data_IF_175390231687
#
_entry.id   IF_175390231687
#
_cell.length_a   1.000
_cell.length_b   1.000
_cell.length_c   1.000
_cell.angle_alpha   90.00
_cell.angle_beta   90.00
_cell.angle_gamma   90.00
#
_symmetry.space_group_name_H-M   'P 1'
#
loop_
_entity.id
_entity.type
_entity.pdbx_description
1 polymer ?
#
# COMPACT_ATOMS: atom_id res chain seq x y z
N UNK A 1 11.16 -2.02 -11.93
CA UNK A 1 11.11 -2.21 -10.02
C UNK A 1 9.17 -2.26 -10.25
N UNK A 2 8.86 -3.53 -8.84
CA UNK A 2 7.31 -3.06 -8.69
C UNK A 2 7.38 -3.18 -7.52
N UNK A 3 6.32 -1.87 -7.06
CA UNK A 3 5.92 -1.51 -5.59
C UNK A 3 4.28 -1.24 -5.42
N UNK A 4 4.32 -1.93 -4.26
CA UNK A 4 2.90 -1.54 -4.15
C UNK A 4 2.44 -0.49 -2.85
N UNK A 5 1.59 0.31 -3.18
CA UNK A 5 1.70 1.10 -2.13
C UNK A 5 0.22 1.71 -1.79
N UNK A 6 -0.17 1.30 -0.64
CA UNK A 6 -1.32 1.23 0.17
C UNK A 6 -2.04 2.47 0.75
N UNK A 7 -2.67 3.09 0.35
CA UNK A 7 -3.07 4.54 1.54
C UNK A 7 -3.61 3.25 3.24
N UNK A 8 -4.80 3.17 2.83
CA UNK A 8 -5.71 1.77 3.78
C UNK A 8 -4.51 0.74 3.44
N UNK A 9 -3.80 0.76 4.95
CA UNK A 9 -3.61 -0.74 5.40
C UNK A 9 -3.93 -1.81 6.78
N UNK A 10 -4.93 -1.08 7.53
CA UNK A 10 -5.18 -1.71 8.49
C UNK A 10 -4.01 -2.11 9.52
N UNK A 11 -2.72 -1.91 9.35
CA UNK A 11 -1.87 -2.13 10.42
C UNK A 11 -2.48 -2.05 11.82
N UNK A 12 -2.05 -3.19 12.79
CA UNK A 12 -2.32 -3.45 13.76
C UNK A 12 -0.95 -1.52 14.39
N UNK A 13 -1.37 -0.74 15.62
CA UNK A 13 -0.15 -0.16 16.40
C UNK A 13 0.47 0.56 15.28
N UNK A 14 -0.27 1.24 13.85
CA UNK A 14 0.28 2.37 13.41
C UNK A 14 0.16 3.31 13.90
N UNK A 15 -0.75 3.64 15.27
CA UNK A 15 -0.81 5.21 15.92
C UNK A 15 0.50 5.27 16.78
N UNK A 16 0.92 3.97 17.19
CA UNK A 16 2.26 4.28 18.03
C UNK A 16 3.20 4.09 17.52
N UNK A 17 3.40 4.28 16.23
CA UNK A 17 4.38 3.97 15.25
C UNK A 17 4.49 5.79 15.22
N UNK A 18 3.59 6.38 14.85
CA UNK A 18 3.25 7.83 14.87
C UNK A 18 3.88 8.66 15.84
N UNK A 19 3.39 8.17 16.70
CA UNK A 19 3.81 8.74 18.71
C UNK A 19 4.92 8.55 18.85
N UNK A 20 5.59 7.72 18.29
CA UNK A 20 6.75 7.48 18.47
C UNK A 20 7.83 8.29 17.50
N UNK A 21 7.66 8.50 16.36
CA UNK A 21 8.09 9.29 15.26
C UNK A 21 7.78 10.86 15.69
N UNK A 22 7.07 10.98 16.25
CA UNK A 22 6.55 12.29 16.70
C UNK A 22 7.45 12.79 17.56
N UNK A 23 7.66 11.67 18.90
CA UNK A 23 8.56 12.05 19.78
C UNK A 23 9.72 12.42 19.45
N UNK A 24 10.29 11.41 18.41
CA UNK A 24 11.51 11.94 18.04
C UNK A 24 11.72 12.72 17.13
N UNK A 25 10.71 14.02 16.99
CA UNK A 25 11.13 14.92 15.77
C UNK A 25 10.44 14.50 14.28
N UNK A 26 10.35 13.08 14.38
CA UNK A 26 9.84 12.86 12.50
C UNK A 26 8.74 13.55 12.27
N UNK A 27 8.58 14.28 12.42
CA UNK A 27 6.92 14.85 11.98
C UNK A 27 6.53 15.17 10.36
N UNK A 28 7.85 15.19 9.91
CA UNK A 28 7.65 15.64 8.43
C UNK A 28 7.89 14.44 7.27
N UNK A 29 9.06 14.22 6.66
CA UNK A 29 9.08 12.87 5.99
C UNK A 29 9.86 12.09 6.80
N UNK A 30 9.44 11.10 6.97
CA UNK A 30 10.45 9.35 7.60
C UNK A 30 9.72 8.54 6.31
N UNK A 31 10.80 7.10 6.52
CA UNK A 31 10.32 5.92 6.62
C UNK A 31 10.75 5.06 7.36
N UNK A 32 10.03 4.04 7.99
CA UNK A 32 10.08 2.67 8.51
C UNK A 32 10.30 1.07 7.62
N UNK A 33 11.27 0.57 7.38
CA UNK A 33 11.37 -0.71 7.18
C UNK A 33 10.28 -1.78 8.22
N UNK A 34 9.96 -2.43 7.95
CA UNK A 34 8.89 -3.21 8.93
C UNK A 34 9.91 -4.72 9.35
N UNK A 35 10.12 -4.55 10.63
CA UNK A 35 11.02 -6.16 10.50
C UNK A 35 10.17 -7.17 10.15
N UNK A 36 10.74 -8.17 9.46
CA UNK A 36 10.62 -9.46 8.57
C UNK A 36 10.82 -10.39 10.12
N UNK A 37 10.03 -10.91 10.26
CA UNK A 37 10.37 -12.18 11.59
C UNK A 37 11.73 -13.06 10.79
N UNK A 38 13.04 -13.29 11.32
CA UNK A 38 14.12 -13.41 10.96
C UNK A 38 14.05 -15.42 10.64
N UNK A 39 12.76 -15.90 11.91
CA UNK A 39 12.21 -17.24 11.74
C UNK A 39 11.77 -17.53 10.19
N UNK A 40 11.05 -16.46 9.72
CA UNK A 40 10.10 -16.66 8.43
C UNK A 40 10.42 -16.41 7.10
N UNK A 41 12.28 -15.84 6.96
CA UNK A 41 13.12 -15.70 5.96
C UNK A 41 13.20 -17.16 5.76
N UNK A 42 12.82 -17.53 4.26
CA UNK A 42 12.80 -18.40 3.84
C UNK A 42 14.63 -18.46 2.84
N UNK A 43 15.30 -19.45 2.81
CA UNK A 43 16.24 -19.86 2.17
C UNK A 43 16.01 -19.66 0.47
N UNK A 44 15.25 -18.88 -0.43
CA UNK A 44 15.30 -18.84 -1.43
C UNK A 44 16.14 -20.23 -2.38
N UNK A 45 15.85 -20.91 -3.04
CA UNK A 45 16.62 -21.81 -4.20
C UNK A 45 17.38 -21.23 -4.94
N UNK A 46 16.64 -19.71 -5.21
CA UNK A 46 16.61 -19.18 -6.44
C UNK A 46 18.11 -18.05 -5.79
N UNK A 47 19.19 -18.56 -6.00
CA UNK A 47 20.45 -17.57 -5.62
C UNK A 47 21.18 -17.64 -4.25
N UNK A 48 20.67 -18.71 -3.99
CA UNK A 48 21.23 -18.63 -2.43
C UNK A 48 20.76 -17.46 -1.60
N UNK A 49 19.71 -16.23 -2.21
CA UNK A 49 19.38 -15.47 -1.13
C UNK A 49 18.33 -15.57 -0.45
N UNK A 50 18.47 -15.04 0.97
CA UNK A 50 17.08 -14.85 1.47
C UNK A 50 16.00 -14.56 1.08
N UNK A 51 14.41 -14.60 0.68
CA UNK A 51 13.46 -14.14 0.79
C UNK A 51 12.94 -14.15 1.17
N UNK A 52 12.18 -12.76 2.00
CA UNK A 52 10.64 -12.59 2.73
C UNK A 52 9.52 -13.90 2.63
N UNK A 53 8.31 -14.55 3.15
CA UNK A 53 8.01 -15.52 2.52
C UNK A 53 6.34 -14.79 1.99
N UNK A 54 6.44 -13.39 1.79
CA UNK A 54 5.27 -13.06 1.21
C UNK A 54 6.02 -12.16 -0.05
N UNK A 55 7.77 -12.67 -0.49
CA UNK A 55 8.36 -12.14 -1.76
C UNK A 55 8.05 -10.74 -1.89
N UNK A 56 8.01 -9.75 -0.41
CA UNK A 56 8.09 -8.39 -0.32
C UNK A 56 8.75 -8.03 0.51
N UNK A 57 9.85 -6.58 0.89
CA UNK A 57 9.87 -5.87 1.69
C UNK A 57 9.17 -4.60 2.23
N UNK A 58 8.29 -4.53 3.31
CA UNK A 58 7.28 -3.80 3.22
C UNK A 58 8.09 -2.45 4.26
N UNK A 59 7.55 -1.38 3.76
CA UNK A 59 7.62 -0.20 4.66
C UNK A 59 5.97 0.85 4.93
N UNK A 60 6.73 1.84 6.07
CA UNK A 60 5.72 2.73 6.27
C UNK A 60 6.66 3.57 5.91
N UNK A 61 5.85 4.82 5.13
CA UNK A 61 5.87 5.81 4.60
C UNK A 61 5.26 7.40 4.66
N UNK A 62 5.91 8.22 5.26
CA UNK A 62 5.01 9.48 5.62
C UNK A 62 5.89 10.62 4.41
N UNK A 63 5.48 11.27 3.65
CA UNK A 63 5.92 12.32 2.86
C UNK A 63 6.33 13.40 2.97
N UNK A 64 5.22 14.03 4.00
CA UNK A 64 5.52 14.94 4.56
C UNK A 64 4.33 15.37 5.94
N UNK A 65 4.32 16.21 6.87
CA UNK A 65 3.60 16.76 7.49
C UNK A 65 1.95 16.75 7.28
N UNK A 66 1.12 16.06 7.74
CA UNK A 66 -0.04 15.84 7.64
C UNK A 66 -0.56 15.38 6.38
N UNK A 67 0.11 14.18 5.81
CA UNK A 67 0.07 13.27 4.96
C UNK A 67 -0.31 11.78 6.17
N UNK A 68 -1.25 11.52 5.33
CA UNK A 68 -1.51 9.72 5.97
C UNK A 68 0.08 8.72 6.10
N UNK A 69 0.25 8.01 6.74
CA UNK A 69 1.13 7.32 6.43
C UNK A 69 0.56 6.03 5.11
N UNK A 70 1.65 6.02 4.47
CA UNK A 70 1.69 5.23 3.29
C UNK A 70 2.26 3.66 4.08
N UNK A 71 1.65 2.21 3.20
CA UNK A 71 2.65 1.39 3.23
C UNK A 71 2.86 1.15 1.95
N UNK A 72 4.40 0.84 1.66
CA UNK A 72 4.88 0.11 0.60
C UNK A 72 5.41 -1.11 0.62
N UNK A 73 4.82 -1.92 -0.39
CA UNK A 73 5.54 -3.17 -0.34
C UNK A 73 5.99 -3.20 -2.15
N UNK A 74 7.11 -3.60 -1.72
CA UNK A 74 8.69 -4.09 -2.44
C UNK A 74 8.77 -5.11 -2.72
N UNK A 75 9.37 -5.32 -3.87
CA UNK A 75 9.45 -6.95 -4.70
C UNK A 75 10.86 -7.08 -3.70
N UNK A 76 10.76 -8.56 -3.12
CA UNK A 76 12.10 -8.91 -2.71
C UNK A 76 12.80 -9.06 -3.31
N UNK A 77 12.91 -9.85 -4.66
CA UNK A 77 14.25 -9.90 -5.05
C UNK A 77 14.52 -8.88 -5.49
N UNK A 78 13.97 -7.71 -6.10
CA UNK A 78 14.38 -5.97 -6.52
C UNK A 78 15.48 -6.20 -5.52
N UNK A 79 14.80 -5.75 -4.20
CA UNK A 79 14.92 -5.36 -2.90
C UNK A 79 16.74 -5.43 -2.93
N UNK A 80 16.66 -7.25 -2.40
CA UNK A 80 17.64 -7.72 -2.14
C UNK A 80 18.99 -7.26 -2.88
N UNK A 81 18.07 -6.97 -4.46
CA UNK A 81 19.49 -6.98 -5.96
C UNK A 81 20.39 -5.48 -6.15
N UNK A 82 19.00 -4.59 -5.30
CA UNK A 82 19.19 -3.11 -5.81
C UNK A 82 19.37 -2.34 -4.64
N UNK A 83 19.06 -2.72 -3.47
CA UNK A 83 19.27 -1.67 -1.79
C UNK A 83 19.84 -2.88 -1.28
N UNK A 84 19.66 -3.92 -0.87
CA UNK A 84 20.27 -4.64 0.06
C UNK A 84 22.11 -4.93 -0.01
N UNK A 85 22.74 -4.54 0.96
CA UNK A 85 23.96 -4.42 1.25
C UNK A 85 24.42 -5.30 1.92
N UNK A 86 24.33 -6.31 2.16
CA UNK A 86 24.94 -7.65 3.10
C UNK A 86 25.75 -7.61 4.20
N UNK A 87 26.84 -6.49 4.38
CA UNK A 87 27.92 -6.33 4.80
C UNK A 87 28.12 -4.94 5.61
N UNK A 88 26.94 -4.22 4.92
CA UNK A 88 26.94 -2.80 5.33
C UNK A 88 25.54 -2.13 5.09
N UNK A 89 24.93 -1.90 6.77
CA UNK A 89 23.93 -1.77 6.74
C UNK A 89 23.35 0.11 6.78
N UNK A 90 24.57 0.89 6.96
CA UNK A 90 24.81 2.09 6.52
C UNK A 90 24.39 2.47 4.63
N UNK A 91 24.64 1.60 4.14
CA UNK A 91 24.37 1.64 2.68
C UNK A 91 23.33 1.52 1.97
N UNK A 92 22.75 0.06 2.47
CA UNK A 92 21.23 -0.10 2.43
C UNK A 92 20.28 0.99 2.93
N UNK A 93 20.74 1.55 4.18
CA UNK A 93 19.51 2.75 4.14
C UNK A 93 19.96 3.87 3.26
N UNK A 94 21.34 4.02 3.57
CA UNK A 94 21.67 5.26 2.10
C UNK A 94 20.74 5.01 0.90
N UNK A 95 20.69 4.25 0.33
CA UNK A 95 20.01 3.60 -0.88
C UNK A 95 18.52 3.43 -0.70
N UNK A 96 17.92 3.36 0.82
CA UNK A 96 16.84 3.19 1.16
C UNK A 96 16.00 4.69 1.12
N UNK A 97 16.85 5.40 1.65
CA UNK A 97 16.78 6.85 1.59
C UNK A 97 16.62 7.51 0.16
N UNK A 98 17.36 7.53 -0.61
CA UNK A 98 17.41 7.79 -1.86
C UNK A 98 16.35 7.21 -2.57
N UNK A 99 15.39 5.78 -2.61
CA UNK A 99 14.74 5.49 -3.01
C UNK A 99 13.43 6.03 -2.60
N UNK A 100 12.92 6.61 -1.13
CA UNK A 100 12.47 6.99 -1.04
C UNK A 100 12.01 8.58 -0.76
N UNK A 101 13.34 9.40 -1.28
CA UNK A 101 13.55 10.64 -1.87
C UNK A 101 13.24 11.08 -2.90
N UNK A 102 13.46 9.91 -3.87
CA UNK A 102 12.58 9.91 -5.49
C UNK A 102 11.63 9.40 -5.08
N UNK A 103 10.79 8.98 -4.80
CA UNK A 103 9.08 8.82 -4.31
C UNK A 103 8.71 9.76 -3.99
N UNK A 104 9.01 10.34 -3.28
CA UNK A 104 8.70 11.87 -2.76
C UNK A 104 8.95 12.96 -3.62
N UNK A 105 9.76 12.77 -4.49
CA UNK A 105 9.83 13.89 -5.78
C UNK A 105 9.09 13.53 -6.53
N UNK A 106 8.92 11.90 -7.31
CA UNK A 106 7.84 11.97 -8.11
C UNK A 106 6.51 11.81 -7.60
N UNK A 107 5.80 12.07 -6.40
CA UNK A 107 4.17 11.88 -5.95
C UNK A 107 4.45 13.55 -5.38
N UNK A 108 5.50 14.39 -5.84
CA UNK A 108 5.56 15.93 -5.21
C UNK A 108 4.30 16.63 -6.48
N UNK A 109 3.29 17.12 -5.68
CA UNK A 109 2.31 17.74 -7.01
C UNK A 109 1.36 19.05 -6.27
N UNK A 110 1.98 19.92 -6.75
CA UNK A 110 1.09 21.14 -5.41
C UNK A 110 -0.43 21.54 -5.46
N UNK A 111 -0.81 20.55 -6.49
CA UNK A 111 -2.17 20.41 -6.96
C UNK A 111 -3.14 19.36 -5.23
N UNK A 112 -2.50 18.64 -5.36
CA UNK A 112 -2.68 17.57 -4.53
C UNK A 112 -2.14 17.65 -3.24
N UNK A 113 -2.80 17.88 -2.13
CA UNK A 113 -2.19 17.95 -0.61
C UNK A 113 -2.36 16.79 0.07
N UNK A 114 -3.01 16.09 0.28
CA UNK A 114 -3.16 14.75 0.40
C UNK A 114 -3.16 13.49 0.12
N UNK A 115 -2.42 13.63 -1.10
CA UNK A 115 -2.27 12.21 -1.97
C UNK A 115 -1.37 12.72 -2.91
N UNK A 116 -0.08 11.47 -3.38
CA UNK A 116 0.76 11.56 -4.70
C UNK A 116 0.09 11.94 -5.55
N UNK A 117 0.49 12.71 -6.44
CA UNK A 117 -0.63 12.95 -7.71
C UNK A 117 -0.43 11.29 -8.47
N UNK A 118 0.82 10.52 -9.24
CA UNK A 118 0.95 9.12 -9.38
C UNK A 118 -0.53 8.68 -9.35
N UNK A 119 -0.61 8.15 -7.69
CA UNK A 119 -1.24 7.36 -7.36
C UNK A 119 -3.07 8.15 -7.19
N UNK A 120 -2.98 9.24 -7.07
CA UNK A 120 -4.47 10.01 -7.34
C UNK A 120 -4.91 10.12 -8.56
N UNK A 121 -4.01 10.15 -9.61
CA UNK A 121 -4.45 9.58 -11.18
C UNK A 121 -4.51 8.55 -11.61
N UNK A 122 -3.77 7.34 -10.79
CA UNK A 122 -4.04 5.71 -10.49
C UNK A 122 -5.41 5.59 -10.41
N UNK A 123 -5.77 6.42 -8.76
CA UNK A 123 -7.02 5.99 -8.34
C UNK A 123 -8.03 6.71 -9.15
N UNK A 124 -8.21 8.07 -9.93
CA UNK A 124 -9.28 8.20 -10.59
C UNK A 124 -9.37 7.38 -11.84
N UNK A 125 -8.53 7.38 -11.94
CA UNK A 125 -8.70 5.98 -13.37
C UNK A 125 -9.74 4.83 -12.85
N UNK A 126 -8.84 3.96 -12.09
CA UNK A 126 -9.34 2.67 -11.90
C UNK A 126 -10.51 3.07 -11.28
N UNK A 127 -11.16 4.31 -10.42
CA UNK A 127 -11.96 3.89 -9.46
C UNK A 127 -13.54 4.42 -10.78
N UNK A 128 -14.39 3.36 -10.46
CA UNK A 128 -15.70 3.30 -11.44
C UNK A 128 -16.44 4.34 -10.54
N UNK A 129 -17.31 5.38 -11.30
CA UNK A 129 -17.59 6.03 -10.96
C UNK A 129 -19.38 5.64 -10.58
N UNK A 130 -20.38 6.39 -9.42
CA UNK A 130 -21.18 5.53 -9.24
C UNK A 130 -22.26 5.36 -10.11
N UNK A 131 -22.09 6.35 -11.04
CA UNK A 131 -23.38 5.88 -12.38
C UNK A 131 -22.60 4.58 -13.25
N UNK A 132 -21.61 4.16 -13.28
CA UNK A 132 -20.48 2.83 -13.87
C UNK A 132 -20.98 1.79 -12.82
N UNK A 133 -20.60 2.33 -11.36
CA UNK A 133 -20.67 1.03 -10.33
C UNK A 133 -22.45 0.47 -10.03
N UNK A 134 -23.04 1.33 -10.15
CA UNK A 134 -24.57 0.84 -10.59
C UNK A 134 -25.37 0.19 -11.93
N UNK A 135 -24.60 0.57 -13.10
CA UNK A 135 -24.94 -0.33 -14.01
C UNK A 135 -23.77 -1.30 -13.74
N UNK A 136 -23.06 -1.73 -13.38
CA UNK A 136 -22.05 -2.72 -13.42
C UNK A 136 -22.90 -3.66 -12.46
N UNK A 137 -23.63 -3.42 -11.35
CA UNK A 137 -24.09 -3.74 -10.78
C UNK A 137 -25.42 -4.24 -11.30
N UNK A 138 -26.55 -3.89 -11.74
CA UNK A 138 -27.40 -4.14 -12.83
C UNK A 138 -27.18 -5.30 -13.84
N UNK A 139 -26.08 -5.03 -14.12
CA UNK A 139 -25.73 -6.09 -15.09
C UNK A 139 -25.26 -7.48 -14.64
N UNK A 140 -24.44 -7.83 -13.84
CA UNK A 140 -24.01 -8.39 -12.48
C UNK A 140 -25.79 -9.34 -11.85
N UNK A 141 -26.02 -8.60 -11.65
CA UNK A 141 -27.56 -9.43 -11.00
C UNK A 141 -28.67 -10.03 -12.03
N UNK A 142 -28.73 -8.79 -12.91
CA UNK A 142 -29.50 -9.75 -14.66
C UNK A 142 -28.99 -10.73 -14.48
N UNK A 143 -27.12 -11.03 -14.87
CA UNK A 143 -26.99 -12.22 -15.24
C UNK A 143 -26.99 -13.54 -14.82
N UNK A 144 -26.90 -12.67 -13.23
CA UNK A 144 -26.90 -13.65 -12.34
C UNK A 144 -28.41 -14.69 -12.30
N UNK A 145 -29.60 -13.64 -12.07
CA UNK A 145 -31.00 -14.04 -12.25
C UNK A 145 -30.97 -14.90 -14.21
N UNK A 146 -30.77 -14.56 -14.97
CA UNK A 146 -30.59 -15.53 -15.92
C UNK A 146 -29.96 -16.58 -15.88
N UNK A 147 -29.11 -16.75 -14.96
CA UNK A 147 -28.91 -18.12 -14.48
C UNK A 147 -29.17 -19.01 -13.36
N UNK A 148 -30.40 -18.27 -12.94
CA UNK A 148 -30.96 -19.30 -12.18
C UNK A 148 -31.12 -19.00 -10.66
N UNK A 149 -30.37 -17.42 -10.76
CA UNK A 149 -30.03 -17.43 -8.86
C UNK A 149 -31.78 -16.13 -8.39
N UNK A 150 -31.78 -16.25 -7.03
CA UNK A 150 -33.08 -15.52 -7.30
C UNK A 150 -32.82 -13.86 -6.55
N UNK A 151 -33.11 -13.01 -7.34
CA UNK A 151 -33.13 -11.71 -7.14
C UNK A 151 -32.98 -11.14 -5.54
N UNK A 152 -33.61 -11.59 -4.90
CA UNK A 152 -33.20 -11.01 -3.03
C UNK A 152 -32.32 -11.64 -2.70
N UNK A 153 -31.10 -12.51 -3.48
CA UNK A 153 -30.19 -12.46 -2.88
C UNK A 153 -29.40 -11.76 -2.81
N UNK A 154 -29.40 -10.33 -3.60
CA UNK A 154 -29.19 -9.27 -4.27
C UNK A 154 -29.24 -7.95 -3.73
N UNK A 155 -30.39 -8.16 -2.71
CA UNK A 155 -30.75 -7.08 -2.23
C UNK A 155 -29.85 -7.06 -0.96
N UNK A 156 -29.12 -5.24 -0.52
CA UNK A 156 -28.48 -5.25 0.18
C UNK A 156 -29.26 -5.53 1.50
N UNK A 157 -29.01 -5.69 2.79
CA UNK A 157 -29.36 -5.78 3.74
C UNK A 157 -29.48 -4.61 4.85
N UNK A 158 -28.84 -3.12 4.42
CA UNK A 158 -29.04 -2.03 4.88
C UNK A 158 -30.51 -1.32 4.21
N UNK A 159 -31.32 -1.55 2.59
CA UNK A 159 -31.75 -1.52 1.77
C UNK A 159 -33.35 -1.83 2.54
N UNK A 160 -32.98 -2.93 3.65
CA UNK A 160 -33.93 -3.92 4.21
C UNK A 160 -34.51 -3.52 5.16
N UNK A 161 -33.34 -2.50 5.75
CA UNK A 161 -33.81 -1.92 7.70
C UNK A 161 -34.45 -0.73 7.39
N UNK A 162 -34.49 0.05 6.30
CA UNK A 162 -34.94 1.30 6.27
C UNK A 162 -33.84 2.04 7.00
N UNK A 163 -32.99 1.65 7.35
CA UNK A 163 -31.98 2.96 7.58
C UNK A 163 -31.03 3.55 6.72
N UNK A 164 -31.25 4.82 5.87
CA UNK A 164 -31.00 5.12 5.46
C UNK A 164 -29.82 6.51 6.29
#
# INVERSE_FOLDING_TARGET
MLAWISKSHGLPGIGLIEQIAKDRGLIDHWFLRLPTPSDTWQLSVLDGRNIPPQGAVSYLWRTHRGMPVFRVDLDAAWWIERILSPEDDRQTLARESTLFSTLDFAGHDIRTKAYPYPLKAAHDRASLKDTERLALRKQVIAAAVASGMKASAFVDPSELTGHA
#
